data_IF_900036832094
#
_entry.id   IF_900036832094
#
_cell.length_a   1.000
_cell.length_b   1.000
_cell.length_c   1.000
_cell.angle_alpha   90.00
_cell.angle_beta   90.00
_cell.angle_gamma   90.00
#
_symmetry.space_group_name_H-M   'P 1'
#
loop_
_entity.id
_entity.type
_entity.pdbx_description
1 polymer ?
#
# COMPACT_ATOMS: atom_id res chain seq x y z
N UNK A 1 -8.85 13.50 61.03
CA UNK A 1 -10.42 13.21 61.07
C UNK A 1 -11.10 14.22 60.33
N UNK A 2 -11.57 13.27 59.32
CA UNK A 2 -12.85 13.27 58.18
C UNK A 2 -13.07 12.35 57.73
N UNK A 3 -14.56 12.44 57.31
CA UNK A 3 -15.41 10.96 57.20
C UNK A 3 -14.74 10.04 56.20
N UNK A 4 -15.03 8.24 56.60
CA UNK A 4 -14.70 7.78 55.51
C UNK A 4 -16.19 7.81 54.63
N UNK A 5 -16.49 7.60 53.47
CA UNK A 5 -18.29 7.48 52.84
C UNK A 5 -17.95 6.14 51.87
N UNK A 6 -18.89 5.25 52.55
CA UNK A 6 -19.38 3.96 51.77
C UNK A 6 -20.29 3.70 51.60
N UNK A 7 -20.72 3.40 50.02
CA UNK A 7 -22.04 3.11 49.77
C UNK A 7 -21.65 3.39 48.12
N UNK A 8 -22.69 2.47 47.54
CA UNK A 8 -23.57 1.09 47.39
C UNK A 8 -22.94 0.19 46.29
N UNK A 9 -23.44 -1.01 47.07
CA UNK A 9 -23.46 -2.01 45.69
C UNK A 9 -24.76 -2.22 45.46
N UNK A 10 -24.57 -1.80 43.85
CA UNK A 10 -25.79 -2.31 42.90
C UNK A 10 -26.11 -3.56 42.56
N UNK A 11 -26.98 -4.50 42.44
CA UNK A 11 -27.21 -5.61 42.50
C UNK A 11 -27.22 -6.00 41.16
N UNK A 12 -26.66 -7.46 40.46
CA UNK A 12 -27.40 -7.93 39.59
C UNK A 12 -28.03 -8.87 39.17
N UNK A 13 -29.49 -8.88 38.22
CA UNK A 13 -30.23 -9.20 37.87
C UNK A 13 -30.73 -8.71 36.67
N UNK A 14 -30.98 -10.05 35.87
CA UNK A 14 -31.30 -9.99 34.71
C UNK A 14 -30.56 -10.80 33.43
N UNK A 15 -31.32 -12.36 33.93
CA UNK A 15 -31.19 -13.77 33.10
C UNK A 15 -32.23 -13.66 31.76
N UNK A 16 -32.69 -14.31 31.15
CA UNK A 16 -32.98 -14.50 29.70
C UNK A 16 -33.75 -14.25 29.07
N UNK A 17 -32.96 -14.72 27.51
CA UNK A 17 -33.86 -15.65 26.77
C UNK A 17 -32.87 -15.98 25.43
N UNK A 18 -32.77 -17.35 26.23
CA UNK A 18 -32.39 -18.16 24.67
C UNK A 18 -33.44 -18.46 23.76
N UNK A 19 -33.24 -17.89 22.71
CA UNK A 19 -33.89 -18.14 21.34
C UNK A 19 -33.16 -19.00 20.05
N UNK A 20 -33.72 -20.45 20.65
CA UNK A 20 -33.56 -21.90 19.42
C UNK A 20 -34.32 -20.96 18.51
N UNK A 21 -33.62 -21.15 17.17
CA UNK A 21 -34.31 -21.18 15.76
C UNK A 21 -33.63 -22.19 14.69
N UNK A 22 -34.82 -22.63 14.34
CA UNK A 22 -34.61 -24.01 13.82
C UNK A 22 -34.18 -24.14 12.26
N UNK A 23 -33.12 -25.28 12.07
CA UNK A 23 -33.65 -25.87 11.03
C UNK A 23 -34.39 -25.73 9.70
N UNK A 24 -33.75 -25.30 8.56
CA UNK A 24 -34.28 -25.64 7.54
C UNK A 24 -33.30 -26.47 6.78
N UNK A 25 -33.92 -28.19 6.29
CA UNK A 25 -33.14 -28.59 5.67
C UNK A 25 -33.72 -28.26 4.01
N UNK A 26 -33.69 -27.74 2.95
CA UNK A 26 -33.90 -27.88 0.94
C UNK A 26 -32.27 -27.81 0.59
N UNK A 27 -32.37 -29.19 0.20
CA UNK A 27 -32.98 -29.67 -1.11
C UNK A 27 -32.68 -29.21 -2.62
N UNK A 28 -31.88 -29.91 -3.36
CA UNK A 28 -32.18 -29.80 -4.66
C UNK A 28 -31.26 -28.88 -5.20
N UNK A 29 -30.66 -29.44 -6.37
CA UNK A 29 -29.57 -28.61 -7.36
C UNK A 29 -28.38 -29.55 -8.12
N UNK A 30 -28.50 -30.98 -8.48
CA UNK A 30 -27.64 -31.77 -9.34
C UNK A 30 -27.71 -30.77 -10.95
N UNK A 31 -27.04 -30.18 -11.13
CA UNK A 31 -27.07 -30.12 -12.85
C UNK A 31 -25.30 -30.64 -13.50
N UNK A 32 -25.13 -31.73 -13.41
CA UNK A 32 -24.14 -31.96 -14.14
C UNK A 32 -24.71 -32.22 -15.92
N UNK A 33 -23.70 -30.54 -16.75
CA UNK A 33 -24.04 -31.09 -18.30
C UNK A 33 -22.61 -30.37 -18.65
N UNK A 34 -21.71 -31.56 -19.12
CA UNK A 34 -20.47 -31.35 -20.02
C UNK A 34 -20.45 -31.06 -21.15
N UNK A 35 -19.57 -30.82 -21.61
CA UNK A 35 -19.29 -30.55 -23.32
C UNK A 35 -18.26 -30.38 -23.12
N UNK A 36 -17.31 -31.13 -23.53
CA UNK A 36 -16.71 -31.37 -24.71
C UNK A 36 -16.04 -30.30 -25.26
N UNK A 37 -14.30 -30.03 -25.20
CA UNK A 37 -13.47 -30.66 -26.27
C UNK A 37 -13.57 -29.35 -27.44
N UNK A 38 -13.03 -28.79 -27.88
CA UNK A 38 -12.33 -28.69 -28.76
C UNK A 38 -11.43 -27.46 -28.78
N UNK A 39 -10.13 -28.08 -28.96
CA UNK A 39 -8.18 -27.73 -28.86
C UNK A 39 -8.38 -27.68 -31.04
N UNK A 40 -8.36 -26.51 -31.68
CA UNK A 40 -7.07 -26.31 -31.85
C UNK A 40 -6.63 -24.82 -32.42
N UNK A 41 -5.59 -24.93 -32.62
CA UNK A 41 -4.46 -23.78 -33.15
C UNK A 41 -3.40 -23.15 -32.86
N UNK A 42 -2.29 -24.49 -33.19
CA UNK A 42 -0.55 -24.39 -33.56
C UNK A 42 -0.84 -23.25 -34.72
N UNK A 43 -0.34 -21.77 -34.13
CA UNK A 43 0.39 -20.94 -35.59
C UNK A 43 2.03 -20.51 -34.49
N UNK A 44 3.15 -20.85 -35.08
CA UNK A 44 4.22 -21.15 -34.72
C UNK A 44 4.56 -20.63 -35.72
N UNK A 45 5.00 -18.65 -35.71
CA UNK A 45 5.25 -17.67 -36.12
C UNK A 45 6.51 -17.26 -35.53
N UNK A 46 7.70 -17.80 -36.54
CA UNK A 46 9.00 -17.31 -37.22
C UNK A 46 9.44 -16.29 -37.33
N UNK A 47 10.17 -15.70 -36.20
CA UNK A 47 10.79 -13.85 -37.19
C UNK A 47 11.81 -14.43 -36.54
N UNK A 48 13.06 -14.93 -37.31
CA UNK A 48 14.40 -14.56 -36.81
C UNK A 48 14.90 -13.45 -37.61
N UNK A 49 15.07 -12.42 -36.62
CA UNK A 49 15.74 -11.24 -37.31
C UNK A 49 17.10 -10.87 -36.71
N UNK A 50 18.36 -11.47 -37.83
CA UNK A 50 19.40 -11.15 -37.78
C UNK A 50 19.88 -9.99 -37.77
N UNK A 51 20.22 -8.91 -37.46
CA UNK A 51 20.74 -7.60 -37.33
C UNK A 51 22.21 -7.71 -36.95
N UNK A 52 22.89 -7.66 -38.22
CA UNK A 52 24.34 -7.43 -38.66
C UNK A 52 24.63 -6.69 -37.54
N UNK A 53 25.91 -6.88 -36.96
CA UNK A 53 27.01 -5.87 -36.21
C UNK A 53 27.57 -5.14 -37.30
N UNK A 54 27.80 -4.22 -37.89
CA UNK A 54 28.56 -3.26 -38.36
C UNK A 54 29.47 -2.54 -37.44
N UNK A 55 30.58 -2.43 -37.41
CA UNK A 55 31.55 -1.99 -36.45
C UNK A 55 32.54 -0.83 -37.50
N UNK A 56 32.82 0.13 -37.86
CA UNK A 56 33.93 0.98 -37.98
C UNK A 56 34.58 0.95 -36.55
N UNK A 57 35.71 0.56 -36.86
CA UNK A 57 36.61 0.96 -35.99
C UNK A 57 37.26 2.78 -36.63
N UNK A 58 37.43 3.71 -35.97
CA UNK A 58 37.73 4.76 -35.87
C UNK A 58 39.03 5.14 -35.05
N UNK A 59 40.08 5.40 -35.34
CA UNK A 59 41.40 6.29 -34.74
C UNK A 59 41.29 7.59 -34.84
N UNK A 60 41.28 8.14 -33.72
CA UNK A 60 41.50 9.30 -33.39
C UNK A 60 42.32 9.87 -31.51
N UNK A 61 43.60 9.75 -31.91
CA UNK A 61 44.44 10.64 -31.04
C UNK A 61 44.02 11.87 -30.64
N UNK A 62 44.21 11.96 -29.31
CA UNK A 62 44.30 13.65 -28.64
C UNK A 62 43.68 13.82 -27.29
N UNK A 63 44.84 13.18 -26.34
CA UNK A 63 44.69 13.61 -25.24
C UNK A 63 45.23 14.98 -25.08
N UNK A 64 44.74 16.35 -24.98
CA UNK A 64 44.71 17.72 -24.50
C UNK A 64 44.16 17.93 -23.32
N UNK A 65 44.33 17.60 -22.29
CA UNK A 65 44.29 17.11 -20.57
C UNK A 65 44.04 19.23 -20.39
N UNK A 66 42.67 19.72 -20.57
CA UNK A 66 42.89 20.95 -20.55
C UNK A 66 42.45 21.34 -19.02
N UNK A 67 43.07 21.53 -17.72
CA UNK A 67 43.23 21.36 -16.48
C UNK A 67 41.86 22.10 -16.18
N UNK A 68 40.52 22.05 -16.27
CA UNK A 68 39.00 22.63 -16.10
C UNK A 68 39.56 22.75 -14.27
N UNK A 69 39.91 23.71 -14.41
CA UNK A 69 39.65 24.40 -12.83
C UNK A 69 37.90 23.83 -12.05
N UNK A 70 37.65 22.93 -11.26
CA UNK A 70 36.53 22.56 -10.89
C UNK A 70 35.79 23.50 -9.67
N UNK A 71 35.26 24.17 -10.41
CA UNK A 71 34.41 25.32 -9.40
C UNK A 71 34.13 24.23 -8.28
N UNK A 72 34.02 24.31 -7.12
CA UNK A 72 33.69 22.98 -6.51
C UNK A 72 31.92 24.02 -6.15
N UNK A 73 31.43 22.54 -5.90
CA UNK A 73 29.65 22.65 -6.15
C UNK A 73 28.85 23.23 -5.22
N UNK A 74 28.27 24.14 -6.17
CA UNK A 74 27.40 25.18 -5.03
C UNK A 74 26.40 24.57 -3.67
N UNK A 75 26.74 24.63 -2.56
CA UNK A 75 26.12 23.85 -1.57
C UNK A 75 24.76 23.36 -1.91
N UNK A 76 24.67 22.21 -2.63
CA UNK A 76 23.03 21.83 -2.67
C UNK A 76 22.63 21.75 -1.27
N UNK A 77 21.47 22.62 -0.90
CA UNK A 77 20.71 22.52 -0.02
C UNK A 77 19.09 21.19 -0.03
N UNK A 78 19.92 20.58 0.14
CA UNK A 78 18.69 19.26 0.09
C UNK A 78 17.53 19.65 1.09
N UNK A 79 16.59 19.76 -0.13
CA UNK A 79 15.24 19.93 0.45
C UNK A 79 14.53 19.04 1.59
N UNK A 80 14.11 18.97 2.40
CA UNK A 80 13.71 17.91 3.11
C UNK A 80 12.86 17.16 2.77
N UNK A 81 12.80 15.83 2.60
CA UNK A 81 11.86 14.70 2.34
C UNK A 81 10.43 15.22 2.71
N UNK A 82 9.27 15.26 2.14
CA UNK A 82 8.22 15.68 2.33
C UNK A 82 7.59 14.22 1.93
N UNK A 83 7.64 13.57 2.20
CA UNK A 83 7.22 11.81 2.48
C UNK A 83 8.02 10.85 2.07
N UNK A 84 8.28 10.11 2.68
CA UNK A 84 8.60 8.35 2.99
C UNK A 84 7.40 7.55 2.72
N UNK A 85 8.06 6.87 1.21
CA UNK A 85 7.30 5.04 1.00
C UNK A 85 8.52 4.09 1.85
N UNK A 86 7.89 3.58 2.70
CA UNK A 86 8.60 2.84 3.66
C UNK A 86 8.26 1.07 3.19
N UNK A 87 8.80 0.81 2.37
CA UNK A 87 8.33 -0.85 2.63
C UNK A 87 9.23 -1.71 3.83
N UNK A 88 8.00 -2.30 4.34
CA UNK A 88 8.41 -3.31 5.19
C UNK A 88 9.25 -4.61 4.53
N UNK A 89 9.31 -5.04 5.79
CA UNK A 89 10.43 -6.28 5.27
C UNK A 89 9.44 -7.36 4.11
N UNK A 90 8.10 -7.32 4.00
CA UNK A 90 7.47 -8.62 3.13
C UNK A 90 6.70 -8.11 2.04
N UNK A 91 7.42 -6.48 1.38
CA UNK A 91 7.42 -5.55 0.44
C UNK A 91 8.65 -5.63 -0.54
N UNK A 92 8.10 -5.10 -1.60
CA UNK A 92 9.17 -5.39 -2.58
C UNK A 92 9.66 -3.66 -2.71
N UNK A 93 10.71 -3.56 -2.30
CA UNK A 93 11.80 -2.32 -1.90
C UNK A 93 12.08 -1.71 -3.33
N UNK A 94 11.88 -2.35 -5.04
CA UNK A 94 12.05 -1.72 -5.88
C UNK A 94 10.88 -1.12 -6.60
N UNK A 95 9.67 -1.59 -6.46
CA UNK A 95 8.29 -1.54 -6.28
C UNK A 95 8.11 -0.13 -5.39
N UNK A 96 8.68 -0.12 -3.98
CA UNK A 96 8.31 0.90 -3.30
C UNK A 96 9.63 2.43 -3.97
N UNK A 97 10.53 2.03 -4.52
CA UNK A 97 11.16 3.06 -5.33
C UNK A 97 10.42 3.75 -6.58
N UNK A 98 9.91 2.45 -7.36
CA UNK A 98 9.25 2.65 -8.65
C UNK A 98 8.15 3.99 -8.30
N UNK A 99 7.13 3.28 -7.11
CA UNK A 99 6.59 4.05 -6.59
C UNK A 99 6.44 5.31 -6.44
N UNK A 100 7.55 5.84 -5.55
CA UNK A 100 8.33 6.74 -5.26
C UNK A 100 7.99 8.05 -5.94
N UNK A 101 9.44 7.41 -6.84
CA UNK A 101 9.27 8.29 -8.52
C UNK A 101 8.09 8.88 -9.05
N UNK A 102 7.02 8.36 -9.15
CA UNK A 102 5.77 8.04 -9.73
C UNK A 102 5.14 9.03 -9.36
N UNK A 103 5.51 9.23 -7.97
CA UNK A 103 4.46 9.92 -6.90
C UNK A 103 5.07 11.69 -6.61
N UNK A 104 6.71 11.42 -6.47
CA UNK A 104 7.19 13.04 -6.68
C UNK A 104 7.07 13.57 -7.89
N UNK A 105 6.78 12.74 -9.29
CA UNK A 105 6.61 13.04 -10.60
C UNK A 105 5.15 13.96 -10.13
N UNK A 106 4.40 13.25 -10.11
CA UNK A 106 2.83 13.80 -9.50
C UNK A 106 2.54 14.68 -9.17
N UNK A 107 3.28 14.37 -7.77
CA UNK A 107 2.75 16.08 -6.73
C UNK A 107 3.77 17.05 -6.74
N UNK A 108 5.02 16.86 -7.21
CA UNK A 108 5.81 18.39 -7.44
C UNK A 108 6.43 18.24 -6.30
N UNK A 109 7.09 17.19 -5.72
CA UNK A 109 7.05 17.49 -3.82
C UNK A 109 8.65 16.20 -3.60
N UNK A 110 9.28 16.09 -2.73
CA UNK A 110 10.25 15.48 -2.36
C UNK A 110 9.59 14.35 -1.64
N UNK A 111 9.44 13.12 -2.67
CA UNK A 111 9.21 11.89 -2.20
C UNK A 111 10.63 10.98 -2.50
N UNK A 112 10.20 10.04 -1.71
CA UNK A 112 11.65 8.82 -1.62
C UNK A 112 11.07 7.44 -0.64
N UNK A 113 11.23 6.47 -1.49
CA UNK A 113 11.67 4.99 -0.40
C UNK A 113 12.59 4.75 0.23
N UNK A 114 12.42 4.33 0.93
CA UNK A 114 13.59 3.61 2.41
C UNK A 114 14.14 2.69 1.91
N UNK A 115 15.31 2.29 2.69
CA UNK A 115 15.31 1.14 2.86
C UNK A 115 14.27 -0.01 3.89
N UNK A 116 14.36 -1.09 3.65
CA UNK A 116 12.84 -1.78 4.31
C UNK A 116 12.97 -1.96 5.78
N UNK A 117 12.10 -1.62 6.40
CA UNK A 117 12.08 -1.93 7.96
C UNK A 117 11.32 -3.34 8.47
N UNK A 118 12.21 -3.63 9.31
CA UNK A 118 11.72 -5.07 10.17
C UNK A 118 10.29 -4.99 10.42
N UNK A 119 9.00 -5.59 10.36
CA UNK A 119 8.30 -5.97 11.07
C UNK A 119 7.87 -6.90 11.65
N UNK A 120 8.77 -7.95 11.79
CA UNK A 120 8.84 -9.09 12.19
C UNK A 120 7.96 -9.55 13.82
N UNK A 121 8.36 -8.51 14.66
CA UNK A 121 7.90 -8.46 15.75
C UNK A 121 6.22 -8.31 16.23
N UNK A 122 5.54 -7.87 14.90
CA UNK A 122 4.68 -7.62 15.46
C UNK A 122 3.63 -9.00 14.77
N UNK A 123 2.53 -9.62 15.51
CA UNK A 123 2.24 -10.89 15.55
C UNK A 123 0.89 -10.25 14.40
N UNK A 124 0.14 -11.59 13.98
CA UNK A 124 -1.03 -11.48 13.60
C UNK A 124 -2.35 -11.86 14.49
N UNK A 125 -3.54 -11.49 14.61
CA UNK A 125 -4.77 -11.77 15.13
C UNK A 125 -4.22 -13.08 15.36
N UNK A 126 -4.93 -13.95 16.96
CA UNK A 126 -4.73 -15.46 16.38
C UNK A 126 -5.96 -16.22 16.01
N UNK A 127 -5.58 -17.28 15.34
CA UNK A 127 -6.28 -17.28 14.22
C UNK A 127 -6.72 -17.06 12.76
N UNK A 128 -6.10 -15.98 12.95
CA UNK A 128 -5.76 -15.28 11.37
C UNK A 128 -4.73 -15.13 10.86
N UNK A 129 -4.59 -14.35 9.54
CA UNK A 129 -3.42 -13.94 8.69
C UNK A 129 -3.22 -12.47 8.89
N UNK A 130 -4.62 -11.86 9.76
CA UNK A 130 -4.22 -10.55 9.98
C UNK A 130 -3.45 -9.58 11.03
N UNK A 131 -2.98 -8.62 10.47
CA UNK A 131 -1.97 -8.33 11.25
C UNK A 131 -3.05 -6.93 11.74
N UNK A 132 -2.75 -6.60 13.09
CA UNK A 132 -3.16 -5.27 13.56
C UNK A 132 -2.53 -4.34 13.20
N UNK A 133 -2.82 -2.99 12.57
CA UNK A 133 -2.60 -1.97 11.98
C UNK A 133 -1.59 -0.92 12.65
N UNK A 134 -2.05 -0.87 14.00
CA UNK A 134 -1.34 -0.33 15.27
C UNK A 134 -0.24 -1.00 15.74
N UNK A 135 0.52 -2.51 15.90
CA UNK A 135 1.48 -2.91 15.71
C UNK A 135 2.51 -2.92 14.70
N UNK A 136 1.88 -3.08 13.75
CA UNK A 136 3.21 -2.66 12.63
C UNK A 136 3.51 -0.81 12.42
N UNK A 137 2.56 -0.73 13.30
CA UNK A 137 3.35 1.22 13.52
C UNK A 137 4.05 1.08 14.40
N UNK A 138 3.75 0.53 15.64
CA UNK A 138 4.16 0.15 16.87
C UNK A 138 5.85 0.07 16.91
N UNK A 139 6.11 -1.13 15.91
CA UNK A 139 7.01 -2.03 15.74
C UNK A 139 7.93 -0.52 15.10
N UNK A 140 7.49 -0.54 14.19
CA UNK A 140 8.72 0.79 12.81
C UNK A 140 8.55 1.83 13.00
N UNK A 141 7.58 2.49 14.74
CA UNK A 141 8.06 3.76 14.83
C UNK A 141 9.26 4.57 15.28
N UNK A 142 10.07 3.69 15.96
CA UNK A 142 11.72 4.03 16.45
C UNK A 142 12.34 4.46 15.25
N UNK A 143 12.45 3.67 13.87
CA UNK A 143 13.06 3.58 12.72
C UNK A 143 12.55 4.62 12.09
N UNK A 144 11.48 4.98 12.23
CA UNK A 144 11.10 6.15 11.00
C UNK A 144 11.66 7.65 11.55
N UNK A 145 11.75 7.72 13.07
CA UNK A 145 12.77 8.81 13.60
C UNK A 145 13.90 8.87 13.47
N UNK A 146 14.50 8.19 12.43
CA UNK A 146 15.79 8.10 12.45
C UNK A 146 16.13 8.35 10.76
N UNK A 147 15.11 8.38 9.87
CA UNK A 147 15.17 8.43 8.33
C UNK A 147 15.83 10.11 7.95
N UNK A 148 16.94 9.62 7.17
CA UNK A 148 18.02 10.89 7.28
C UNK A 148 17.34 11.80 6.44
N UNK A 149 17.45 13.20 6.25
CA UNK A 149 17.02 14.39 5.56
C UNK A 149 15.55 14.33 6.15
N UNK A 150 14.65 13.77 6.76
CA UNK A 150 13.22 14.39 7.27
C UNK A 150 13.21 15.88 7.86
N UNK A 151 12.25 16.49 7.90
CA UNK A 151 11.80 18.06 7.92
C UNK A 151 10.57 17.15 8.98
N UNK A 152 10.13 18.65 9.81
CA UNK A 152 9.13 18.52 10.88
C UNK A 152 8.06 17.94 10.16
N UNK A 153 7.63 18.50 8.74
CA UNK A 153 6.57 18.02 8.13
C UNK A 153 6.44 16.41 7.41
N UNK A 154 7.39 15.93 7.76
CA UNK A 154 7.39 14.76 6.78
C UNK A 154 6.27 13.55 7.40
N UNK A 155 5.63 13.01 6.40
CA UNK A 155 4.88 12.03 6.30
C UNK A 155 5.36 10.59 5.94
N UNK A 156 4.42 9.61 6.42
CA UNK A 156 5.25 8.43 6.14
C UNK A 156 4.41 7.12 5.64
N UNK A 157 4.56 6.49 4.52
CA UNK A 157 3.39 5.55 4.26
C UNK A 157 4.42 4.27 4.60
N UNK A 158 4.02 3.54 5.32
CA UNK A 158 4.40 2.15 5.10
C UNK A 158 3.69 1.44 4.46
N UNK A 159 4.32 0.36 3.58
CA UNK A 159 4.13 -0.25 2.94
C UNK A 159 3.90 -1.67 2.80
N UNK A 160 2.88 -2.61 2.89
CA UNK A 160 3.31 -3.96 3.66
C UNK A 160 2.47 -5.22 2.39
N UNK A 161 2.76 -6.18 2.28
CA UNK A 161 2.03 -7.53 1.66
C UNK A 161 0.89 -8.55 2.55
N UNK A 162 1.25 -8.09 3.69
CA UNK A 162 0.52 -8.72 5.13
C UNK A 162 -1.04 -7.79 4.89
N UNK A 163 -2.03 -8.80 5.01
CA UNK A 163 -3.34 -8.09 5.54
C UNK A 163 -3.45 -7.79 6.61
N UNK A 164 -4.35 -6.30 6.46
CA UNK A 164 -4.03 -5.98 7.73
C UNK A 164 -5.45 -5.73 8.43
N UNK A 165 -5.97 -5.16 9.46
CA UNK A 165 -6.82 -4.72 10.24
C UNK A 165 -6.99 -3.93 11.33
N UNK A 166 -7.81 -3.32 11.74
CA UNK A 166 -7.74 -2.66 12.95
C UNK A 166 -7.67 -3.23 14.47
N UNK A 167 -7.49 -3.09 14.99
CA UNK A 167 -7.44 -3.80 16.38
C UNK A 167 -8.59 -4.06 16.62
N UNK A 168 -9.50 -2.78 16.62
CA UNK A 168 -11.10 -2.98 17.37
C UNK A 168 -12.16 -4.31 16.24
N UNK A 169 -11.45 -4.25 14.76
CA UNK A 169 -11.81 -5.32 13.93
C UNK A 169 -13.29 -5.30 13.77
N UNK A 170 -13.58 -3.85 13.25
CA UNK A 170 -15.16 -3.13 13.09
C UNK A 170 -15.03 -3.51 11.81
N UNK A 171 -13.74 -3.91 10.71
CA UNK A 171 -14.08 -3.78 9.00
C UNK A 171 -13.84 -5.40 9.17
N UNK A 172 -14.04 -6.16 8.29
CA UNK A 172 -13.26 -7.34 7.62
C UNK A 172 -12.28 -7.66 7.13
N UNK A 173 -11.52 -6.10 6.78
CA UNK A 173 -9.93 -5.94 6.58
C UNK A 173 -10.16 -4.73 6.25
N UNK A 174 -8.68 -4.20 5.94
CA UNK A 174 -8.38 -2.27 5.73
C UNK A 174 -7.51 -2.57 4.67
N UNK A 175 -7.73 -2.03 3.51
CA UNK A 175 -6.57 -1.42 2.60
C UNK A 175 -5.70 -0.76 3.04
N UNK A 176 -5.78 0.14 3.76
CA UNK A 176 -5.01 1.31 4.55
C UNK A 176 -5.64 1.67 5.62
N UNK A 177 -4.53 2.16 6.22
CA UNK A 177 -4.76 2.37 8.08
C UNK A 177 -4.25 4.11 8.14
N UNK A 178 -4.80 5.05 8.83
CA UNK A 178 -4.39 6.24 8.98
C UNK A 178 -4.02 6.83 10.29
N UNK A 179 -3.22 7.09 10.87
CA UNK A 179 -2.33 7.96 11.82
C UNK A 179 -2.38 9.63 11.49
N UNK A 180 -3.34 10.69 11.60
CA UNK A 180 -2.82 11.70 11.30
C UNK A 180 -2.09 12.88 12.21
N UNK A 181 -2.05 11.95 13.71
CA UNK A 181 -1.53 12.76 14.76
C UNK A 181 0.12 12.10 14.40
N UNK A 182 0.70 10.57 14.13
CA UNK A 182 1.54 10.95 13.65
C UNK A 182 2.54 10.73 12.06
N UNK A 183 1.80 11.28 11.53
CA UNK A 183 1.62 11.48 9.89
C UNK A 183 2.36 10.32 9.14
N UNK A 184 1.46 9.08 9.72
CA UNK A 184 2.06 7.55 9.26
C UNK A 184 0.57 7.35 8.59
N UNK A 185 0.35 6.62 7.64
CA UNK A 185 0.23 5.40 6.81
C UNK A 185 0.20 4.34 6.86
N UNK A 186 -0.39 3.21 6.86
CA UNK A 186 -0.28 1.85 5.95
C UNK A 186 -0.97 1.51 4.97
N UNK A 187 -0.48 1.24 3.96
CA UNK A 187 -1.06 0.87 2.64
C UNK A 187 -0.81 -0.33 3.13
N UNK A 188 -1.63 -1.89 2.18
CA UNK A 188 -1.73 -3.08 2.60
C UNK A 188 -1.64 -3.33 0.96
N UNK A 189 -1.29 -4.58 0.22
CA UNK A 189 -1.22 -5.04 -1.13
C UNK A 189 -1.79 -6.48 -1.08
N UNK A 190 -2.36 -6.81 0.24
CA UNK A 190 -2.51 -8.22 0.26
C UNK A 190 -4.16 -8.24 -0.13
N UNK A 191 -4.98 -7.33 0.17
CA UNK A 191 -6.09 -7.04 -0.59
C UNK A 191 -6.28 -6.81 -2.35
N UNK A 192 -5.62 -6.21 -2.83
CA UNK A 192 -5.09 -5.57 -4.36
C UNK A 192 -5.08 -6.16 -5.15
N UNK A 193 -4.08 -7.30 -5.21
CA UNK A 193 -4.29 -8.59 -5.90
C UNK A 193 -5.60 -8.94 -6.35
N UNK A 194 -6.20 -9.17 -7.56
CA UNK A 194 -7.37 -10.10 -8.21
C UNK A 194 -7.26 -11.77 -7.71
N UNK A 195 -8.31 -12.64 -7.25
CA UNK A 195 -7.98 -13.76 -7.51
C UNK A 195 -7.54 -14.64 -8.76
N UNK A 196 -6.46 -15.47 -8.43
CA UNK A 196 -5.93 -16.51 -9.24
C UNK A 196 -4.73 -16.19 -10.15
N UNK A 197 -4.25 -16.62 -10.98
CA UNK A 197 -2.63 -16.95 -10.96
C UNK A 197 -1.86 -15.90 -11.25
N UNK A 198 -0.88 -15.23 -10.91
CA UNK A 198 -0.37 -13.74 -11.32
C UNK A 198 0.18 -13.49 -12.65
N UNK A 199 -0.47 -12.77 -13.94
CA UNK A 199 -0.20 -12.90 -14.82
C UNK A 199 0.68 -11.34 -15.03
N UNK A 200 1.23 -10.51 -16.00
CA UNK A 200 1.76 -9.09 -16.35
C UNK A 200 0.42 -8.63 -16.04
N UNK A 201 -1.10 -8.56 -17.24
CA UNK A 201 -1.88 -8.08 -16.50
C UNK A 201 -2.62 -7.09 -15.04
N UNK A 202 -2.21 -8.92 -14.09
CA UNK A 202 -2.77 -8.75 -12.94
C UNK A 202 -1.93 -7.96 -11.99
N UNK A 203 -0.60 -7.89 -12.49
CA UNK A 203 0.30 -7.31 -11.93
C UNK A 203 0.04 -6.18 -12.09
N UNK A 204 0.35 -5.90 -13.54
CA UNK A 204 -0.14 -4.10 -13.45
C UNK A 204 -1.45 -3.65 -13.40
N UNK A 205 -2.67 -4.12 -12.89
CA UNK A 205 -3.42 -4.31 -12.42
C UNK A 205 -3.40 -3.53 -10.79
N UNK A 206 -2.87 -4.26 -10.07
CA UNK A 206 -2.61 -4.26 -8.68
C UNK A 206 -1.63 -3.34 -8.68
N UNK A 207 -0.44 -2.96 -9.27
CA UNK A 207 0.53 -1.84 -9.52
C UNK A 207 -0.60 -0.14 -9.78
N UNK A 208 -1.54 -0.55 -10.62
CA UNK A 208 -2.67 0.61 -10.52
C UNK A 208 -3.63 0.89 -9.23
N UNK A 209 -3.67 0.19 -8.71
CA UNK A 209 -4.35 -0.12 -6.50
C UNK A 209 -3.26 0.73 -6.17
N UNK A 210 -2.46 -0.10 -6.20
CA UNK A 210 -1.43 0.54 -5.21
C UNK A 210 -1.44 1.94 -5.57
N UNK A 211 -1.05 2.37 -6.56
CA UNK A 211 -1.01 3.78 -6.98
C UNK A 211 -2.18 4.28 -6.35
N UNK A 212 -2.99 4.28 -6.53
CA UNK A 212 -4.48 4.77 -6.04
C UNK A 212 -4.11 4.98 -4.45
N UNK A 213 -4.10 4.34 -4.02
CA UNK A 213 -3.72 3.71 -2.43
C UNK A 213 -3.13 4.63 -1.42
N UNK A 214 -1.87 4.62 -2.20
CA UNK A 214 -0.38 5.39 -2.24
C UNK A 214 -0.57 7.21 -2.16
N UNK A 215 -1.49 7.43 -3.15
CA UNK A 215 -1.88 8.69 -3.49
C UNK A 215 -2.82 9.09 -2.45
N UNK A 216 -3.84 8.77 -2.11
CA UNK A 216 -4.98 9.02 -1.26
C UNK A 216 -4.30 8.88 0.21
N UNK A 217 -3.44 7.74 0.57
CA UNK A 217 -2.48 8.28 1.90
C UNK A 217 -1.58 9.58 2.23
N UNK A 218 -0.95 9.72 0.86
CA UNK A 218 -0.54 11.10 0.83
C UNK A 218 -1.24 12.17 0.72
N UNK A 219 -2.29 12.19 -0.01
CA UNK A 219 -3.29 13.44 -0.27
C UNK A 219 -4.06 13.86 1.82
N UNK A 220 -4.43 12.36 2.19
CA UNK A 220 -4.83 12.77 3.39
C UNK A 220 -3.43 13.34 4.29
N UNK A 221 -2.42 12.44 4.23
CA UNK A 221 -1.25 13.09 4.95
C UNK A 221 -0.90 14.35 4.92
N UNK A 222 -0.16 14.49 4.08
CA UNK A 222 0.22 15.69 3.37
C UNK A 222 -0.40 16.84 2.84
N UNK A 223 -1.41 16.70 2.67
CA UNK A 223 -2.26 17.94 1.86
C UNK A 223 -3.56 17.66 2.38
N UNK A 224 -3.70 17.26 3.40
CA UNK A 224 -5.39 17.46 4.26
C UNK A 224 -6.39 17.46 3.63
N UNK A 225 -6.67 16.26 2.35
CA UNK A 225 -7.27 15.99 1.65
C UNK A 225 -8.79 15.40 2.62
N UNK A 226 -9.58 15.40 2.59
CA UNK A 226 -10.91 15.02 3.06
C UNK A 226 -11.57 13.57 2.41
N UNK A 227 -12.46 13.08 3.46
CA UNK A 227 -12.72 11.66 2.99
C UNK A 227 -14.27 12.49 2.04
N UNK A 228 -14.89 11.50 0.88
CA UNK A 228 -15.89 12.17 0.08
C UNK A 228 -16.71 11.10 -0.23
N UNK A 229 -18.02 11.51 -0.39
CA UNK A 229 -18.75 10.86 -0.34
C UNK A 229 -19.33 10.09 -2.26
N UNK A 230 -18.57 11.03 -2.79
CA UNK A 230 -18.38 10.81 -4.59
C UNK A 230 -17.41 9.52 -4.87
N UNK A 231 -18.17 8.73 -5.47
CA UNK A 231 -17.20 7.08 -5.98
C UNK A 231 -16.75 7.78 -6.95
N UNK A 232 -16.15 8.74 -7.58
CA UNK A 232 -15.15 8.87 -8.82
C UNK A 232 -14.52 10.06 -7.80
N UNK A 233 -14.10 10.17 -6.87
CA UNK A 233 -13.61 11.07 -5.87
C UNK A 233 -12.10 10.14 -5.51
N UNK A 234 -11.15 10.71 -5.56
CA UNK A 234 -9.62 9.96 -5.19
C UNK A 234 -10.17 9.45 -3.39
N UNK A 235 -10.45 10.61 -2.76
CA UNK A 235 -10.73 10.46 -1.41
C UNK A 235 -12.13 9.96 -1.04
N UNK A 236 -12.72 9.12 -1.98
CA UNK A 236 -13.75 8.26 -2.07
C UNK A 236 -14.11 7.23 -0.41
N UNK A 237 -14.76 7.02 0.26
CA UNK A 237 -14.69 6.40 1.52
C UNK A 237 -16.08 6.10 1.70
N UNK A 238 -16.89 4.96 1.84
CA UNK A 238 -15.89 3.82 2.59
C UNK A 238 -15.31 3.23 1.66
N UNK A 239 -14.11 2.60 1.65
CA UNK A 239 -13.58 1.87 0.15
C UNK A 239 -13.58 0.07 1.21
N UNK A 240 -14.32 -0.56 0.57
CA UNK A 240 -15.36 -2.10 0.93
C UNK A 240 -14.81 -3.27 0.07
N UNK A 241 -14.68 -2.72 -1.17
CA UNK A 241 -13.94 -3.76 -1.63
C UNK A 241 -12.90 -3.38 -3.11
N UNK A 242 -11.78 -3.98 -4.21
CA UNK A 242 -11.30 -3.38 -4.89
C UNK A 242 -12.24 -2.96 -6.16
N UNK A 243 -13.05 -3.03 -6.42
CA UNK A 243 -14.18 -2.24 -7.21
C UNK A 243 -14.22 -0.90 -6.71
N UNK A 244 -14.42 -0.74 -5.33
CA UNK A 244 -13.94 0.75 -5.01
C UNK A 244 -13.12 1.33 -5.94
N UNK A 245 -11.76 0.65 -5.51
CA UNK A 245 -10.36 1.34 -5.37
C UNK A 245 -10.41 1.45 -7.27
N UNK A 246 -11.06 0.59 -8.55
CA UNK A 246 -10.80 0.79 -9.69
C UNK A 246 -11.58 1.89 -9.84
N UNK A 247 -12.48 2.40 -8.99
CA UNK A 247 -13.83 3.59 -9.91
C UNK A 247 -12.75 4.95 -9.11
N UNK A 248 -11.88 5.19 -8.17
CA UNK A 248 -11.32 6.06 -7.88
C UNK A 248 -10.88 7.00 -8.93
N UNK A 249 -11.29 8.73 -9.12
CA UNK A 249 -10.57 9.34 -10.38
C UNK A 249 -8.63 9.15 -9.78
N UNK A 250 -8.29 8.99 -11.13
CA UNK A 250 -6.76 9.44 -11.13
C UNK A 250 -6.53 10.73 -11.18
N UNK A 251 -6.94 11.73 -10.43
CA UNK A 251 -7.01 13.33 -10.30
C UNK A 251 -8.07 13.51 -9.42
N UNK A 252 -7.56 14.67 -8.31
CA UNK A 252 -8.54 14.90 -7.81
C UNK A 252 -9.14 16.23 -8.35
N UNK A 253 -10.83 16.28 -8.35
CA UNK A 253 -11.51 17.20 -9.22
C UNK A 253 -10.78 18.38 -8.77
N UNK A 254 -10.30 19.89 -9.51
CA UNK A 254 -10.18 21.19 -9.13
C UNK A 254 -11.84 21.58 -8.55
#
# INVERSE_FOLDING_TARGET
MKKLNSGAAAKPAGAVAERANASRPGRGGLWSIGRRIALPGLAVLSAVLVAACATPADHGAGSASTAATVEAPANVQMQPVQVYLVPLDDFDGVQANTLAAQMAAEFGMEIRASAPLSARRALPFSGTRQFPAEDLLHVTLPALEHLPGRGSQTSYVLLTARDINARARNNRFLFSWHVPDQRVSIVSTARLQPAGAMTAQTRALTATRLKKMTRRAIGEMQLGWQRSAQRDNPMYAPLNSVADIDRLADRQPQ
#
